data_IF_812185272667
#
_entry.id   IF_812185272667
#
_cell.length_a   1.000
_cell.length_b   1.000
_cell.length_c   1.000
_cell.angle_alpha   90.00
_cell.angle_beta   90.00
_cell.angle_gamma   90.00
#
_symmetry.space_group_name_H-M   'P 1'
#
loop_
_entity.id
_entity.type
_entity.pdbx_description
1 polymer ?
#
# COMPACT_ATOMS: atom_id res chain seq x y z
N UNK A 1 -28.90 53.43 17.29
CA UNK A 1 -28.72 54.76 16.81
C UNK A 1 -27.15 54.62 16.18
N UNK A 2 -26.57 54.00 15.24
CA UNK A 2 -26.27 54.98 14.10
C UNK A 2 -24.43 55.54 14.33
N UNK A 3 -24.23 54.68 13.37
CA UNK A 3 -22.45 55.52 12.23
C UNK A 3 -21.49 55.82 12.80
N UNK A 4 -20.57 55.15 12.62
CA UNK A 4 -18.76 56.05 12.11
C UNK A 4 -17.82 55.20 11.90
N UNK A 5 -17.70 54.66 10.87
CA UNK A 5 -17.37 55.08 9.77
C UNK A 5 -15.70 55.57 10.11
N UNK A 6 -14.85 55.32 9.46
CA UNK A 6 -13.29 55.66 9.24
C UNK A 6 -12.04 54.32 9.77
N UNK A 7 -11.33 54.18 9.09
CA UNK A 7 -10.51 54.48 7.23
C UNK A 7 -9.82 53.89 6.75
N UNK A 8 -10.08 53.46 5.27
CA UNK A 8 -8.72 53.03 5.00
C UNK A 8 -7.65 53.64 4.87
N UNK A 9 -6.57 53.05 5.46
CA UNK A 9 -5.22 53.80 5.42
C UNK A 9 -4.69 53.37 3.93
N UNK A 10 -4.39 54.44 2.90
CA UNK A 10 -4.15 54.36 1.97
C UNK A 10 -2.47 53.74 1.69
N UNK A 11 -2.31 52.70 1.25
CA UNK A 11 -0.88 52.58 0.86
C UNK A 11 -0.74 53.34 -0.42
N UNK A 12 0.27 54.57 -0.47
CA UNK A 12 0.56 55.50 -1.07
C UNK A 12 2.42 55.48 -1.16
N UNK A 13 2.53 55.67 -1.98
CA UNK A 13 4.32 55.85 -2.24
C UNK A 13 5.12 54.67 -1.93
N UNK A 14 4.99 53.79 -2.61
CA UNK A 14 7.02 52.78 -3.38
C UNK A 14 6.89 53.34 -4.47
N UNK A 15 6.16 54.74 -5.67
CA UNK A 15 7.16 54.46 -6.58
C UNK A 15 8.46 55.72 -6.40
N UNK A 16 9.51 55.51 -7.27
CA UNK A 16 10.65 56.10 -6.67
C UNK A 16 11.69 55.60 -5.60
N UNK A 17 11.75 53.95 -6.19
CA UNK A 17 13.16 53.32 -6.17
C UNK A 17 12.92 51.35 -6.94
N UNK A 18 12.02 51.75 -7.98
CA UNK A 18 11.92 50.64 -8.42
C UNK A 18 13.10 50.28 -9.63
N UNK A 19 13.47 49.30 -9.61
CA UNK A 19 13.88 48.29 -10.80
C UNK A 19 15.05 47.00 -9.84
N UNK A 20 15.34 47.18 -8.92
CA UNK A 20 16.22 46.50 -8.11
C UNK A 20 15.44 44.80 -7.31
N UNK A 21 14.64 45.55 -6.35
CA UNK A 21 13.95 45.09 -5.03
C UNK A 21 12.47 44.28 -6.27
N UNK A 22 12.38 44.59 -7.28
CA UNK A 22 11.09 43.80 -7.56
C UNK A 22 11.29 42.75 -8.62
N UNK A 23 12.95 42.57 -9.06
CA UNK A 23 13.44 41.71 -9.96
C UNK A 23 13.66 40.45 -8.52
N UNK A 24 14.34 41.01 -7.51
CA UNK A 24 15.24 40.02 -6.41
C UNK A 24 13.77 39.24 -6.27
N UNK A 25 12.56 39.80 -5.87
CA UNK A 25 11.56 39.28 -5.16
C UNK A 25 10.70 38.33 -6.21
N UNK A 26 10.69 38.47 -7.42
CA UNK A 26 10.08 37.63 -8.53
C UNK A 26 11.44 36.47 -8.53
N UNK A 27 12.18 36.68 -8.79
CA UNK A 27 12.95 35.77 -8.80
C UNK A 27 12.91 34.48 -7.78
N UNK A 28 12.99 35.14 -6.74
CA UNK A 28 13.06 34.47 -5.73
C UNK A 28 11.56 33.90 -5.49
N UNK A 29 10.40 34.08 -5.35
CA UNK A 29 9.18 33.79 -5.76
C UNK A 29 9.42 32.57 -6.65
N UNK A 30 9.79 33.09 -7.38
CA UNK A 30 9.63 31.70 -8.81
C UNK A 30 10.39 30.48 -8.26
N UNK A 31 11.79 31.22 -8.01
CA UNK A 31 12.70 29.92 -7.53
C UNK A 31 11.82 29.14 -6.09
N UNK A 32 11.36 30.00 -5.07
CA UNK A 32 10.32 29.32 -4.41
C UNK A 32 9.43 28.52 -4.93
N UNK A 33 8.67 29.22 -5.84
CA UNK A 33 7.79 28.01 -6.53
C UNK A 33 8.03 27.13 -7.33
N UNK A 34 9.16 27.07 -7.86
CA UNK A 34 9.63 26.18 -7.95
C UNK A 34 10.24 25.16 -7.33
N UNK A 35 10.86 25.24 -6.67
CA UNK A 35 11.49 24.66 -5.23
C UNK A 35 10.46 23.71 -4.61
N UNK A 36 9.06 24.27 -4.08
CA UNK A 36 7.91 24.06 -3.48
C UNK A 36 7.60 22.80 -4.48
N UNK A 37 7.32 23.12 -5.70
CA UNK A 37 6.62 21.83 -6.86
C UNK A 37 7.49 20.65 -6.81
N UNK A 38 9.11 21.10 -6.93
CA UNK A 38 9.89 20.10 -7.05
C UNK A 38 9.96 19.23 -6.04
N UNK A 39 10.00 19.95 -4.95
CA UNK A 39 9.55 18.95 -3.08
C UNK A 39 8.28 17.71 -3.07
N UNK A 40 7.58 18.77 -3.33
CA UNK A 40 5.78 18.51 -3.45
C UNK A 40 6.04 17.24 -4.73
N UNK A 41 6.49 17.57 -5.91
CA UNK A 41 6.74 15.87 -6.75
C UNK A 41 7.51 14.94 -6.36
N UNK A 42 8.66 15.15 -5.64
CA UNK A 42 9.63 14.05 -5.06
C UNK A 42 8.86 13.16 -3.59
N UNK A 43 8.39 14.10 -3.15
CA UNK A 43 7.53 13.60 -1.72
C UNK A 43 6.18 12.81 -2.77
N UNK A 44 5.74 13.32 -3.75
CA UNK A 44 4.85 12.24 -4.46
C UNK A 44 5.20 10.92 -5.25
N UNK A 45 6.47 11.22 -5.61
CA UNK A 45 7.26 10.11 -5.98
C UNK A 45 7.70 8.83 -5.09
N UNK A 46 8.26 9.07 -3.89
CA UNK A 46 8.98 8.41 -3.11
C UNK A 46 7.58 7.80 -2.36
N UNK A 47 6.34 8.78 -2.04
CA UNK A 47 5.39 7.58 -1.32
C UNK A 47 4.83 6.68 -2.61
N UNK A 48 4.58 7.49 -3.65
CA UNK A 48 4.59 6.13 -4.79
C UNK A 48 5.34 4.92 -5.09
N UNK A 49 6.61 5.14 -4.67
CA UNK A 49 7.60 4.28 -4.82
C UNK A 49 7.42 3.13 -3.98
N UNK A 50 7.29 3.81 -2.25
CA UNK A 50 7.21 3.07 -1.49
C UNK A 50 5.81 2.57 -1.35
N UNK A 51 4.51 3.01 -2.17
CA UNK A 51 3.50 2.15 -2.23
C UNK A 51 3.55 1.03 -3.27
N UNK A 52 3.93 1.32 -4.02
CA UNK A 52 4.52 -0.06 -4.53
C UNK A 52 5.67 -0.79 -4.30
N UNK A 53 6.59 -0.93 -3.93
CA UNK A 53 7.56 -1.48 -3.04
C UNK A 53 6.65 -2.54 -1.83
N UNK A 54 5.71 -1.64 -1.52
CA UNK A 54 4.54 -2.69 -0.19
C UNK A 54 3.25 -3.58 -1.05
N UNK A 55 3.19 -3.26 -1.96
CA UNK A 55 1.96 -4.00 -2.71
C UNK A 55 3.04 -5.39 -3.28
N UNK A 56 4.18 -4.64 -4.03
CA UNK A 56 5.15 -5.84 -4.56
C UNK A 56 5.42 -6.87 -3.18
N UNK A 57 5.63 -6.40 -2.51
CA UNK A 57 6.38 -7.59 -1.49
C UNK A 57 5.15 -8.44 -0.73
N UNK A 58 4.07 -7.68 -0.59
CA UNK A 58 2.66 -8.59 -0.25
C UNK A 58 2.13 -9.72 -1.53
N UNK A 59 2.40 -8.82 -2.71
CA UNK A 59 1.99 -9.97 -3.71
C UNK A 59 3.10 -11.00 -4.03
N UNK A 60 4.35 -11.03 -3.44
CA UNK A 60 5.60 -12.30 -3.29
C UNK A 60 5.17 -12.83 -2.29
N UNK A 61 4.91 -12.28 -1.04
CA UNK A 61 4.60 -13.08 -0.02
C UNK A 61 3.54 -14.01 0.06
N UNK A 62 2.53 -13.71 -0.78
CA UNK A 62 0.78 -14.11 -1.00
C UNK A 62 1.72 -14.93 -1.84
N UNK A 63 2.31 -14.94 -2.83
CA UNK A 63 2.33 -15.67 -4.21
C UNK A 63 3.42 -17.27 -3.59
N UNK A 64 4.35 -16.64 -2.84
CA UNK A 64 4.91 -18.25 -2.24
C UNK A 64 4.14 -18.74 -1.23
N UNK A 65 2.95 -18.30 -0.52
CA UNK A 65 2.37 -19.22 0.22
C UNK A 65 1.62 -20.19 -0.59
N UNK A 66 1.23 -19.38 -1.63
CA UNK A 66 -0.27 -19.88 -2.47
C UNK A 66 1.02 -21.47 -3.06
N UNK A 67 2.45 -20.97 -3.66
CA UNK A 67 2.76 -22.08 -4.05
C UNK A 67 3.27 -23.46 -3.13
N UNK A 68 3.93 -22.95 -2.02
CA UNK A 68 4.07 -23.71 -0.99
C UNK A 68 2.78 -24.78 -0.59
N UNK A 69 1.19 -24.13 -1.12
CA UNK A 69 -0.09 -24.90 -0.54
C UNK A 69 0.22 -25.60 -1.59
N UNK A 70 0.48 -25.07 -3.13
CA UNK A 70 0.18 -26.35 -4.58
C UNK A 70 1.03 -26.52 -4.84
N UNK A 71 1.87 -27.11 -3.65
CA UNK A 71 3.24 -27.67 -4.26
C UNK A 71 2.40 -29.26 -3.23
N UNK A 72 1.95 -28.78 -1.60
CA UNK A 72 1.45 -29.76 -0.96
C UNK A 72 0.53 -30.23 -1.37
N UNK A 73 -0.63 -29.95 -2.05
CA UNK A 73 -1.74 -30.03 -2.70
C UNK A 73 -1.00 -30.93 -3.44
N UNK A 74 0.15 -31.06 -4.16
CA UNK A 74 0.16 -32.01 -5.25
C UNK A 74 0.86 -33.30 -4.66
N UNK A 75 1.93 -33.08 -3.50
CA UNK A 75 2.17 -34.12 -3.28
C UNK A 75 1.06 -35.15 -2.16
N UNK A 76 0.16 -34.59 -1.87
CA UNK A 76 -0.87 -35.12 -1.36
C UNK A 76 -1.81 -35.81 -2.31
N UNK A 77 -1.70 -35.29 -3.84
CA UNK A 77 -2.45 -36.27 -4.38
C UNK A 77 -2.00 -37.43 -5.27
N UNK A 78 -0.78 -38.00 -4.84
CA UNK A 78 -0.01 -39.11 -5.22
C UNK A 78 -0.53 -39.88 -4.13
N UNK A 79 -1.46 -40.08 -3.34
CA UNK A 79 -2.51 -41.01 -2.37
C UNK A 79 -3.65 -40.09 -2.36
N UNK A 80 -4.60 -41.49 -2.77
CA UNK A 80 -5.95 -40.98 -2.95
C UNK A 80 -6.43 -41.46 -1.78
N UNK A 81 -6.04 -41.57 -0.16
CA UNK A 81 -6.62 -42.11 0.83
C UNK A 81 -7.07 -40.81 0.99
N UNK A 82 -8.49 -41.44 2.15
CA UNK A 82 -9.50 -40.37 2.19
C UNK A 82 -9.19 -38.79 3.39
N UNK A 83 -7.73 -39.48 4.16
CA UNK A 83 -7.28 -38.13 4.80
C UNK A 83 -5.98 -37.16 4.16
N UNK A 84 -6.35 -37.25 2.93
CA UNK A 84 -4.91 -36.82 1.99
C UNK A 84 -6.31 -35.73 1.14
N UNK A 85 -7.02 -36.19 0.84
CA UNK A 85 -8.76 -36.05 -0.07
C UNK A 85 -9.11 -34.43 1.06
N UNK A 86 -9.29 -34.94 2.16
CA UNK A 86 -9.63 -34.34 3.56
C UNK A 86 -8.56 -33.07 3.36
N UNK A 87 -7.23 -33.21 3.98
CA UNK A 87 -5.97 -32.66 3.29
C UNK A 87 -5.82 -31.33 2.91
N UNK A 88 -6.14 -32.05 1.14
CA UNK A 88 -6.31 -30.86 -0.18
C UNK A 88 -7.39 -29.92 0.09
N UNK A 89 -8.56 -30.89 0.73
CA UNK A 89 -9.80 -29.92 0.08
C UNK A 89 -9.53 -28.32 2.07
N UNK A 90 -8.81 -28.51 2.48
CA UNK A 90 -8.58 -27.55 3.49
C UNK A 90 -7.52 -26.29 2.71
N UNK A 91 -6.62 -27.32 2.46
CA UNK A 91 -5.76 -26.55 1.61
C UNK A 91 -6.35 -25.47 0.61
N UNK A 92 -7.16 -26.45 -0.15
CA UNK A 92 -7.84 -25.51 -1.11
C UNK A 92 -8.54 -24.39 -1.19
N UNK A 93 -9.03 -24.43 0.17
CA UNK A 93 -9.94 -23.46 0.95
C UNK A 93 -9.36 -22.18 1.04
N UNK A 94 -8.01 -22.39 1.59
CA UNK A 94 -6.87 -21.16 2.28
C UNK A 94 -6.26 -20.74 0.72
N UNK A 95 -5.82 -21.59 0.00
CA UNK A 95 -5.38 -20.77 -1.46
C UNK A 95 -6.13 -20.16 -2.41
N UNK A 96 -7.35 -20.80 -2.30
CA UNK A 96 -8.32 -19.82 -2.96
C UNK A 96 -8.83 -18.13 -1.90
N UNK A 97 -8.12 -18.19 -0.83
CA UNK A 97 -8.56 -17.17 0.28
C UNK A 97 -7.55 -16.14 -0.92
N UNK A 98 -6.10 -16.80 -0.51
CA UNK A 98 -4.80 -15.87 -0.97
C UNK A 98 -5.55 -15.69 -2.22
N UNK A 99 -5.60 -16.41 -3.27
CA UNK A 99 -5.89 -15.95 -4.47
C UNK A 99 -6.78 -14.80 -4.68
N UNK A 100 -7.85 -15.11 -4.24
CA UNK A 100 -8.66 -13.36 -3.98
C UNK A 100 -8.17 -12.49 -3.01
N UNK A 101 -6.98 -12.61 -2.33
CA UNK A 101 -6.64 -11.24 -1.54
C UNK A 101 -5.54 -10.84 -2.27
N UNK A 102 -4.54 -11.99 -2.86
CA UNK A 102 -3.87 -11.31 -4.40
C UNK A 102 -4.02 -10.67 -5.48
N UNK A 103 -5.37 -10.70 -5.78
CA UNK A 103 -6.37 -10.33 -6.47
C UNK A 103 -6.64 -8.61 -5.96
N UNK A 104 -6.79 -8.72 -4.91
CA UNK A 104 -7.03 -6.97 -3.86
C UNK A 104 -5.83 -6.53 -4.00
N UNK A 105 -4.78 -6.88 -3.87
CA UNK A 105 -3.43 -6.02 -3.80
C UNK A 105 -3.29 -5.57 -5.24
N UNK A 106 -3.41 -6.49 -6.33
CA UNK A 106 -2.69 -6.16 -7.96
C UNK A 106 -3.80 -4.73 -8.35
N UNK A 107 -5.04 -4.62 -7.48
CA UNK A 107 -5.66 -3.79 -7.85
C UNK A 107 -6.19 -2.97 -6.72
N UNK A 108 -5.31 -2.87 -5.84
CA UNK A 108 -5.28 -1.67 -4.57
C UNK A 108 -4.72 -0.59 -4.76
N UNK A 109 -5.54 0.75 -4.63
CA UNK A 109 -4.91 1.97 -4.89
C UNK A 109 -4.88 2.34 -3.43
N UNK A 110 -3.71 3.72 -3.90
CA UNK A 110 -3.55 4.54 -2.62
C UNK A 110 -4.63 4.54 -1.08
N UNK A 111 -5.98 5.22 -1.42
CA UNK A 111 -7.20 5.24 -1.07
C UNK A 111 -7.68 3.97 -0.52
N UNK A 112 -7.40 2.74 -0.92
CA UNK A 112 -7.85 1.26 -0.80
C UNK A 112 -6.25 0.64 0.05
N UNK A 113 -5.91 1.41 0.28
CA UNK A 113 -3.94 0.49 0.83
C UNK A 113 -4.13 0.33 1.64
N UNK A 114 -4.19 0.98 2.76
CA UNK A 114 -4.16 0.54 4.75
C UNK A 114 -5.32 -0.55 4.44
N UNK A 115 -6.64 -0.60 4.28
CA UNK A 115 -7.41 -1.68 4.23
C UNK A 115 -7.04 -2.74 3.64
N UNK A 116 -6.13 -2.89 2.52
CA UNK A 116 -5.52 -4.23 1.62
C UNK A 116 -4.75 -5.04 2.74
N UNK A 117 -3.68 -3.94 2.92
CA UNK A 117 -2.36 -4.24 3.84
C UNK A 117 -2.93 -5.12 4.62
N UNK A 118 -4.23 -4.54 5.67
CA UNK A 118 -4.57 -5.18 7.17
C UNK A 118 -5.15 -6.50 6.74
N UNK A 119 -5.86 -6.25 6.01
CA UNK A 119 -6.68 -7.66 5.44
C UNK A 119 -5.46 -8.74 4.95
N UNK A 120 -4.06 -8.41 3.86
CA UNK A 120 -3.37 -9.44 3.49
C UNK A 120 -2.99 -9.60 5.04
N UNK A 121 -2.47 -9.25 5.66
CA UNK A 121 -1.50 -9.37 7.43
C UNK A 121 -1.75 -9.83 8.10
N UNK A 122 -3.40 -9.81 8.41
CA UNK A 122 -4.64 -11.26 8.72
C UNK A 122 -4.64 -12.25 8.29
N UNK A 123 -4.72 -12.07 7.13
CA UNK A 123 -5.11 -13.65 6.10
C UNK A 123 -3.45 -14.31 6.36
N UNK A 124 -2.20 -13.20 6.17
CA UNK A 124 -1.16 -14.77 5.95
C UNK A 124 -0.69 -14.87 7.66
N UNK A 125 -1.37 -14.11 8.72
CA UNK A 125 -1.09 -14.51 10.29
C UNK A 125 -2.00 -15.91 10.23
N UNK A 126 -3.48 -15.43 9.93
CA UNK A 126 -4.35 -16.58 9.81
C UNK A 126 -3.60 -17.92 9.20
N UNK A 127 -3.06 -18.20 7.92
CA UNK A 127 -2.59 -18.60 6.78
C UNK A 127 -1.20 -19.77 7.77
N UNK A 128 -0.65 -18.87 8.29
CA UNK A 128 0.64 -19.33 9.38
C UNK A 128 0.03 -20.22 10.20
N UNK A 129 -1.21 -19.82 10.95
CA UNK A 129 -1.83 -20.38 12.06
C UNK A 129 -2.44 -22.09 11.44
N UNK A 130 -3.52 -21.62 10.95
CA UNK A 130 -3.89 -23.00 9.78
C UNK A 130 -2.79 -24.24 9.11
N UNK A 131 -1.76 -23.23 8.92
CA UNK A 131 -0.67 -24.25 8.37
C UNK A 131 0.14 -24.92 9.39
N UNK A 132 -0.09 -24.70 10.63
CA UNK A 132 0.63 -25.36 11.77
C UNK A 132 -0.13 -26.20 11.82
N UNK A 133 -1.58 -25.91 12.03
CA UNK A 133 -2.66 -26.42 12.65
C UNK A 133 -2.55 -27.57 11.75
N UNK A 134 -2.53 -27.80 10.37
CA UNK A 134 -2.73 -28.77 9.34
C UNK A 134 -1.62 -29.54 9.62
N UNK A 135 -0.11 -29.07 9.82
CA UNK A 135 0.71 -30.08 9.98
C UNK A 135 0.72 -30.96 11.12
N UNK A 136 0.49 -30.37 12.63
CA UNK A 136 -0.52 -31.26 13.84
C UNK A 136 -1.21 -32.24 13.43
N UNK A 137 -2.27 -31.85 12.75
CA UNK A 137 -3.49 -32.86 12.13
C UNK A 137 -2.99 -33.96 11.37
N UNK A 138 -2.04 -33.27 10.00
CA UNK A 138 -1.53 -34.08 9.30
C UNK A 138 -0.18 -34.51 9.42
N UNK A 139 -0.10 -34.96 10.66
CA UNK A 139 1.88 -34.93 10.88
C UNK A 139 2.17 -35.91 10.43
N UNK A 140 1.23 -37.23 10.01
CA UNK A 140 1.90 -38.44 9.04
C UNK A 140 1.80 -38.51 7.91
N UNK A 141 1.51 -36.75 7.28
CA UNK A 141 2.04 -36.61 5.89
C UNK A 141 3.03 -35.51 5.49
N UNK A 142 4.06 -35.53 6.44
CA UNK A 142 5.01 -34.32 6.61
C UNK A 142 5.98 -35.27 6.84
N UNK A 143 6.10 -36.47 6.64
CA UNK A 143 7.55 -37.18 6.74
C UNK A 143 8.43 -37.06 5.80
#
# INVERSE_FOLDING_TARGET
>A
MRRLLYLLAAVTFLACQENRKEQEKKDEIKEGVEKLGQDVKETAVDAKDYLEEQRKTMEDDLEERKQQIDLKMKDLKKDGSEKNLEARKKLRVLREQIDYKLNEVKHSSASTWDSTRKDVDSLLKKSDREWTEFKQEFKELFH
#
